data_IF_716453171053
#
_entry.id   IF_716453171053
#
_cell.length_a   1.000
_cell.length_b   1.000
_cell.length_c   1.000
_cell.angle_alpha   90.00
_cell.angle_beta   90.00
_cell.angle_gamma   90.00
#
_symmetry.space_group_name_H-M   'P 1'
#
loop_
_entity.id
_entity.type
_entity.pdbx_description
1 polymer ?
#
# COMPACT_ATOMS: atom_id res chain seq x y z
N UNK A 1 13.27 -22.77 11.61
CA UNK A 1 13.66 -21.56 11.45
C UNK A 1 14.24 -20.67 12.33
N UNK A 2 15.05 -20.22 12.57
CA UNK A 2 15.70 -19.41 13.62
C UNK A 2 14.85 -18.18 13.43
N UNK A 3 14.28 -17.81 15.17
CA UNK A 3 12.99 -16.80 15.63
C UNK A 3 13.72 -15.76 15.14
N UNK A 4 12.82 -14.73 14.52
CA UNK A 4 12.93 -13.24 14.66
C UNK A 4 13.15 -12.83 16.03
N UNK A 5 13.62 -12.37 16.88
CA UNK A 5 13.94 -11.53 18.11
C UNK A 5 12.55 -10.48 18.47
N UNK A 6 11.96 -10.69 19.46
CA UNK A 6 11.41 -9.40 20.22
C UNK A 6 11.48 -8.10 19.55
N UNK A 7 12.85 -7.85 19.80
CA UNK A 7 13.61 -6.53 19.23
C UNK A 7 12.88 -5.67 18.69
N UNK A 8 11.83 -6.58 17.34
CA UNK A 8 11.13 -6.22 16.10
C UNK A 8 10.06 -5.23 16.73
N UNK A 9 9.02 -5.45 17.80
CA UNK A 9 8.06 -4.91 17.76
C UNK A 9 8.36 -3.71 18.92
N UNK A 10 9.69 -2.99 19.21
CA UNK A 10 10.06 -1.60 19.86
C UNK A 10 9.84 -1.46 20.76
N UNK A 11 9.49 -2.07 21.82
CA UNK A 11 8.28 -1.76 23.53
C UNK A 11 9.93 -2.32 24.27
N UNK A 12 10.60 -1.22 24.24
CA UNK A 12 11.70 -0.75 25.12
C UNK A 12 10.89 -0.40 26.91
N UNK A 13 10.58 -1.05 27.59
CA UNK A 13 10.25 -0.60 29.04
C UNK A 13 11.35 0.15 29.67
N UNK A 14 10.94 1.73 29.94
CA UNK A 14 11.45 2.27 30.49
C UNK A 14 11.83 2.02 32.11
N UNK A 15 12.74 1.62 33.06
CA UNK A 15 12.84 1.28 34.43
C UNK A 15 12.46 2.48 34.99
N UNK A 16 11.63 2.14 35.63
CA UNK A 16 10.49 3.09 36.99
C UNK A 16 11.61 3.53 38.11
N UNK A 17 12.33 5.01 38.04
CA UNK A 17 13.00 5.23 39.23
C UNK A 17 12.30 6.10 40.15
N UNK A 18 12.25 6.29 41.63
CA UNK A 18 11.43 6.55 42.14
C UNK A 18 12.28 7.88 43.01
N UNK A 19 10.99 8.83 42.97
CA UNK A 19 11.08 9.53 43.90
C UNK A 19 12.36 10.86 44.32
N UNK A 20 11.81 12.10 44.20
CA UNK A 20 12.40 13.65 44.29
C UNK A 20 11.79 14.69 43.77
N UNK A 21 11.03 15.43 45.05
CA UNK A 21 10.61 16.78 44.46
C UNK A 21 11.70 18.08 44.08
N UNK A 22 10.85 18.93 42.73
CA UNK A 22 10.95 19.99 42.81
C UNK A 22 12.49 21.57 42.65
N UNK A 23 12.41 22.23 42.16
CA UNK A 23 11.64 23.02 41.64
C UNK A 23 11.78 23.53 40.34
N UNK A 24 10.87 24.85 39.82
CA UNK A 24 11.23 25.69 38.79
C UNK A 24 12.12 25.67 36.84
N UNK A 25 10.91 26.30 36.24
CA UNK A 25 11.06 27.10 35.18
C UNK A 25 12.23 27.41 34.49
N UNK A 26 12.36 27.19 32.85
CA UNK A 26 12.74 27.78 31.95
C UNK A 26 12.38 27.44 30.82
N UNK A 27 11.76 28.06 29.93
CA UNK A 27 10.29 27.48 29.06
C UNK A 27 11.36 27.50 27.66
N UNK A 28 10.72 26.20 26.81
CA UNK A 28 11.31 26.50 24.99
C UNK A 28 9.38 25.87 24.62
N UNK A 29 9.15 27.30 23.60
CA UNK A 29 8.26 27.15 23.08
C UNK A 29 8.28 25.79 21.46
N UNK A 30 7.36 24.66 22.12
CA UNK A 30 6.81 23.86 20.79
C UNK A 30 5.42 23.82 21.12
N UNK A 31 4.60 24.10 20.03
CA UNK A 31 3.52 24.22 19.76
C UNK A 31 2.48 23.39 19.79
N UNK A 32 1.46 22.72 20.71
CA UNK A 32 1.33 21.63 20.32
C UNK A 32 -0.06 22.18 19.85
N UNK A 33 -0.25 21.65 18.81
CA UNK A 33 -1.29 21.42 17.40
C UNK A 33 -2.72 21.01 18.85
N UNK A 34 -4.14 21.59 18.65
CA UNK A 34 -4.55 22.05 19.65
C UNK A 34 -5.46 20.53 18.93
N UNK A 35 -6.50 19.80 20.02
CA UNK A 35 -7.13 18.66 19.37
C UNK A 35 -8.54 19.11 19.38
N UNK A 36 -9.64 19.00 18.73
CA UNK A 36 -10.66 19.91 18.59
C UNK A 36 -11.37 18.84 19.83
N UNK A 37 -12.53 19.16 20.91
CA UNK A 37 -13.13 18.45 21.30
C UNK A 37 -14.50 19.04 20.39
N UNK A 38 -15.03 18.38 19.71
CA UNK A 38 -16.00 18.13 19.28
C UNK A 38 -16.82 16.84 18.82
N UNK A 39 -17.67 16.37 20.07
CA UNK A 39 -18.36 15.20 20.00
C UNK A 39 -19.68 14.80 18.93
N UNK A 40 -18.98 15.34 17.34
CA UNK A 40 -19.82 14.96 16.27
C UNK A 40 -19.57 14.86 15.13
N UNK A 41 -18.53 14.32 14.77
CA UNK A 41 -18.10 13.81 13.83
C UNK A 41 -17.30 12.18 13.58
N UNK A 42 -18.15 11.39 14.05
CA UNK A 42 -17.58 10.08 13.63
C UNK A 42 -18.12 9.82 12.58
N UNK A 43 -17.23 9.72 11.89
CA UNK A 43 -17.70 9.08 10.30
C UNK A 43 -17.88 7.39 10.78
N UNK A 44 -19.22 7.17 10.52
CA UNK A 44 -19.29 6.11 10.61
C UNK A 44 -19.48 5.41 8.94
N UNK A 45 -18.30 4.42 8.55
CA UNK A 45 -18.26 3.84 7.18
C UNK A 45 -18.49 2.78 7.39
N UNK A 46 -20.01 2.59 6.84
CA UNK A 46 -20.82 1.86 6.24
C UNK A 46 -20.10 0.18 5.82
N UNK A 47 -19.86 -0.98 6.26
CA UNK A 47 -19.62 -1.79 5.78
C UNK A 47 -20.01 -2.31 4.20
N UNK A 48 -18.93 -1.99 3.75
CA UNK A 48 -19.67 -1.53 1.61
C UNK A 48 -19.48 -3.23 1.58
N UNK A 49 -19.71 -4.18 1.86
CA UNK A 49 -19.65 -5.89 1.46
C UNK A 49 -20.90 -6.66 2.16
N UNK A 50 -20.95 -7.34 1.49
CA UNK A 50 -21.99 -8.76 2.41
C UNK A 50 -20.87 -9.77 1.93
N UNK A 51 -20.72 -10.52 3.39
CA UNK A 51 -20.12 -11.92 3.80
C UNK A 51 -20.09 -12.43 2.86
N UNK A 52 -20.99 -12.88 1.73
CA UNK A 52 -21.04 -13.71 0.94
C UNK A 52 -20.53 -13.52 -0.43
N UNK A 53 -20.27 -12.16 -0.65
CA UNK A 53 -19.45 -11.98 -2.37
C UNK A 53 -17.98 -12.19 -2.18
N UNK A 54 -17.15 -12.34 -1.41
CA UNK A 54 -15.85 -12.24 -1.52
C UNK A 54 -15.59 -14.11 -1.34
N UNK A 55 -16.01 -14.98 -0.40
CA UNK A 55 -15.96 -16.11 0.25
C UNK A 55 -17.04 -17.45 -0.84
N UNK A 56 -18.18 -16.61 -1.67
CA UNK A 56 -18.88 -17.58 -2.05
C UNK A 56 -18.33 -18.09 -3.95
N UNK A 57 -17.64 -17.37 -4.08
CA UNK A 57 -16.69 -17.51 -5.59
C UNK A 57 -15.91 -18.62 -5.24
N UNK A 58 -15.46 -19.03 -4.10
CA UNK A 58 -14.42 -20.17 -3.77
C UNK A 58 -15.40 -21.31 -2.83
N UNK A 59 -16.43 -21.03 -2.42
CA UNK A 59 -17.39 -22.23 -1.65
C UNK A 59 -18.17 -22.46 -2.67
N UNK A 60 -17.64 -23.61 -3.40
CA UNK A 60 -18.16 -24.47 -4.61
C UNK A 60 -19.36 -25.18 -3.83
N UNK A 61 -20.94 -25.18 -3.47
CA UNK A 61 -21.78 -26.74 -3.45
C UNK A 61 -20.98 -27.63 -3.98
N UNK A 62 -20.63 -28.37 -2.89
CA UNK A 62 -20.31 -29.96 -3.12
C UNK A 62 -21.25 -30.92 -3.74
N UNK A 63 -22.04 -30.75 -4.56
CA UNK A 63 -22.68 -31.71 -5.07
C UNK A 63 -23.11 -31.42 -6.77
N UNK A 64 -22.23 -32.65 -7.67
CA UNK A 64 -22.69 -33.39 -8.66
C UNK A 64 -23.41 -32.15 -9.82
N UNK A 65 -22.52 -32.18 -10.86
CA UNK A 65 -22.80 -31.87 -12.39
C UNK A 65 -23.11 -30.87 -12.88
N UNK A 66 -22.04 -30.54 -14.68
CA UNK A 66 -23.09 -29.34 -15.22
C UNK A 66 -23.46 -30.51 -16.44
N UNK A 67 -24.76 -29.69 -16.87
CA UNK A 67 -25.33 -29.96 -18.46
C UNK A 67 -24.88 -29.12 -19.35
N UNK A 68 -24.43 -29.49 -20.62
CA UNK A 68 -24.50 -28.44 -21.93
C UNK A 68 -25.63 -27.82 -21.96
N UNK A 69 -25.55 -27.07 -23.29
CA UNK A 69 -24.82 -26.75 -24.44
C UNK A 69 -25.29 -25.35 -25.37
N UNK A 70 -24.37 -24.79 -25.91
CA UNK A 70 -24.08 -23.82 -26.81
C UNK A 70 -25.58 -23.08 -27.38
N UNK A 71 -25.05 -21.84 -27.95
CA UNK A 71 -25.38 -21.91 -29.38
C UNK A 71 -24.26 -20.77 -29.84
N UNK A 72 -24.29 -21.07 -31.16
CA UNK A 72 -22.96 -19.93 -31.96
C UNK A 72 -24.01 -19.34 -33.22
N UNK A 73 -23.69 -17.87 -32.97
CA UNK A 73 -24.48 -17.28 -34.54
C UNK A 73 -23.03 -16.67 -35.51
N UNK A 74 -22.72 -16.97 -36.37
CA UNK A 74 -22.81 -16.72 -37.81
C UNK A 74 -23.24 -15.91 -38.75
N UNK A 75 -22.54 -14.90 -39.27
CA UNK A 75 -22.76 -14.62 -40.72
C UNK A 75 -22.22 -12.91 -41.40
N UNK A 76 -21.67 -13.40 -42.39
CA UNK A 76 -20.62 -12.71 -43.16
C UNK A 76 -21.22 -11.13 -43.47
N UNK A 77 -20.46 -9.79 -43.57
CA UNK A 77 -20.67 -9.32 -45.57
C UNK A 77 -19.20 -9.11 -45.77
N UNK A 78 -18.96 -9.08 -46.93
CA UNK A 78 -17.95 -8.52 -47.64
C UNK A 78 -17.48 -7.12 -47.78
N UNK A 79 -16.31 -6.81 -48.49
CA UNK A 79 -16.01 -5.69 -48.80
C UNK A 79 -14.74 -5.17 -49.04
N UNK A 80 -14.29 -6.18 -50.15
CA UNK A 80 -13.10 -5.45 -50.46
C UNK A 80 -12.52 -4.48 -51.34
N UNK A 81 -11.40 -3.84 -51.82
CA UNK A 81 -10.92 -3.01 -52.35
C UNK A 81 -10.01 -2.15 -52.02
N UNK A 82 -8.35 -2.63 -52.10
CA UNK A 82 -7.83 -1.24 -51.59
C UNK A 82 -6.99 -0.68 -53.36
N UNK A 83 -6.22 0.29 -53.92
CA UNK A 83 -5.54 1.33 -53.07
C UNK A 83 -5.17 2.52 -54.94
N UNK A 84 -4.73 3.75 -54.30
CA UNK A 84 -3.63 4.06 -54.99
C UNK A 84 -3.84 5.45 -55.17
N UNK A 85 -2.67 6.12 -55.04
CA UNK A 85 -1.75 6.98 -54.73
C UNK A 85 -1.72 8.67 -55.13
N UNK A 86 -1.41 9.92 -54.73
CA UNK A 86 -0.59 10.88 -54.88
C UNK A 86 -0.38 11.66 -53.78
N UNK A 87 1.52 11.82 -53.97
CA UNK A 87 2.02 13.49 -52.95
C UNK A 87 3.05 13.67 -54.19
N UNK A 88 3.91 14.95 -54.59
CA UNK A 88 3.71 15.86 -53.46
C UNK A 88 3.42 17.09 -53.91
N UNK A 89 3.39 18.51 -53.45
CA UNK A 89 3.47 20.00 -53.93
C UNK A 89 4.50 20.71 -52.85
N UNK A 90 5.69 20.60 -53.61
CA UNK A 90 6.43 21.82 -52.93
C UNK A 90 6.45 22.95 -53.01
N UNK A 91 6.49 23.99 -52.07
CA UNK A 91 6.78 25.46 -51.91
C UNK A 91 8.38 25.82 -51.16
N UNK A 92 9.00 26.37 -51.94
CA UNK A 92 9.91 26.31 -51.78
C UNK A 92 9.94 28.26 -50.86
N UNK A 93 10.72 28.28 -50.28
CA UNK A 93 11.57 29.58 -49.98
C UNK A 93 11.11 31.29 -49.61
N UNK A 94 10.96 31.63 -47.97
CA UNK A 94 11.65 32.92 -48.46
C UNK A 94 12.19 32.80 -46.76
N UNK A 95 13.33 33.25 -46.06
CA UNK A 95 14.55 34.24 -46.89
C UNK A 95 15.76 33.58 -45.59
N UNK A 96 16.89 33.70 -46.08
CA UNK A 96 17.91 33.66 -45.18
C UNK A 96 18.23 34.83 -44.80
N UNK A 97 18.10 35.35 -43.30
CA UNK A 97 18.54 36.30 -42.38
C UNK A 97 20.09 35.68 -41.57
N UNK A 98 21.13 35.94 -41.96
CA UNK A 98 22.43 35.50 -41.23
C UNK A 98 21.90 36.13 -39.72
N UNK A 99 21.84 35.13 -38.95
CA UNK A 99 21.55 35.90 -37.52
C UNK A 99 21.97 34.94 -36.28
N UNK A 100 23.82 34.99 -36.17
CA UNK A 100 24.15 34.01 -35.28
C UNK A 100 24.01 34.52 -34.03
N UNK A 101 23.18 35.16 -33.48
CA UNK A 101 23.23 35.67 -32.15
C UNK A 101 21.26 35.51 -31.76
N UNK A 102 20.35 35.86 -32.51
CA UNK A 102 19.24 35.31 -32.34
C UNK A 102 18.82 34.00 -32.27
N UNK A 103 19.38 33.15 -33.07
CA UNK A 103 18.89 31.67 -33.09
C UNK A 103 18.96 30.99 -31.76
N UNK A 104 20.53 30.90 -31.06
CA UNK A 104 21.10 30.74 -29.69
C UNK A 104 19.78 31.16 -28.79
N UNK A 105 19.68 32.31 -28.85
CA UNK A 105 18.37 32.88 -27.56
C UNK A 105 17.01 32.46 -27.29
N UNK A 106 17.04 32.17 -28.85
CA UNK A 106 15.48 31.43 -28.82
C UNK A 106 15.41 29.91 -28.80
N UNK A 107 16.62 29.60 -29.52
CA UNK A 107 16.58 28.02 -28.76
C UNK A 107 16.63 27.71 -27.52
N UNK A 108 17.78 28.96 -26.78
CA UNK A 108 17.76 28.83 -24.95
C UNK A 108 16.65 28.75 -24.52
N UNK A 109 15.80 30.12 -24.93
CA UNK A 109 14.31 30.29 -23.91
C UNK A 109 13.67 29.35 -24.73
N UNK A 110 13.07 28.25 -25.82
CA UNK A 110 12.84 27.15 -26.36
C UNK A 110 13.19 25.73 -25.12
N UNK A 111 14.22 25.89 -24.98
CA UNK A 111 14.94 24.69 -24.14
C UNK A 111 14.37 24.89 -22.76
N UNK A 112 14.13 26.08 -22.12
CA UNK A 112 14.09 26.81 -21.01
C UNK A 112 12.59 26.54 -20.56
N UNK A 113 11.63 26.73 -21.48
CA UNK A 113 10.78 26.37 -21.16
C UNK A 113 10.01 25.47 -21.83
N UNK A 114 10.11 24.52 -22.50
CA UNK A 114 10.40 23.02 -22.19
C UNK A 114 11.01 22.69 -21.31
N UNK A 115 11.54 22.80 -20.25
CA UNK A 115 12.47 22.49 -19.26
C UNK A 115 11.45 22.58 -17.71
N UNK A 116 10.71 24.16 -18.22
CA UNK A 116 9.97 24.32 -16.95
C UNK A 116 8.40 22.99 -17.38
N UNK A 117 8.19 22.71 -18.66
CA UNK A 117 6.72 22.55 -18.60
C UNK A 117 7.23 20.59 -18.29
N UNK A 118 8.28 20.41 -18.38
CA UNK A 118 8.60 18.72 -17.83
C UNK A 118 9.09 18.91 -16.31
N UNK A 119 9.24 20.05 -15.89
CA UNK A 119 8.97 20.17 -14.46
C UNK A 119 7.86 19.83 -13.87
N UNK A 120 6.89 20.73 -14.43
CA UNK A 120 5.84 20.90 -14.03
C UNK A 120 5.17 20.03 -14.45
N UNK A 121 4.96 18.93 -14.94
CA UNK A 121 4.40 17.45 -15.24
C UNK A 121 5.30 16.64 -14.13
N UNK A 122 6.29 16.23 -14.23
CA UNK A 122 7.09 15.91 -13.27
C UNK A 122 6.60 15.84 -11.98
N UNK A 123 6.50 16.97 -11.27
CA UNK A 123 5.64 17.49 -10.09
C UNK A 123 4.11 17.13 -10.24
N UNK A 124 3.28 17.05 -11.02
CA UNK A 124 2.20 16.58 -11.56
C UNK A 124 1.67 15.20 -11.23
N UNK A 125 2.86 14.26 -11.57
CA UNK A 125 3.11 12.88 -11.51
C UNK A 125 3.37 12.58 -10.01
N UNK A 126 2.93 11.04 -9.60
CA UNK A 126 3.33 10.58 -8.37
C UNK A 126 3.15 8.82 -8.45
N UNK A 127 3.81 8.44 -8.22
CA UNK A 127 3.91 6.90 -7.66
C UNK A 127 3.11 6.44 -6.40
N UNK A 128 2.23 5.19 -6.40
CA UNK A 128 2.01 4.81 -4.70
C UNK A 128 2.16 2.93 -5.41
N UNK A 129 3.66 2.93 -4.68
CA UNK A 129 3.97 1.40 -4.74
C UNK A 129 3.51 0.34 -3.97
N UNK A 130 3.31 -0.55 -4.13
CA UNK A 130 2.93 -1.73 -3.15
C UNK A 130 4.26 -2.33 -2.79
N UNK A 131 4.52 -3.01 -1.80
CA UNK A 131 6.14 -3.51 -1.24
C UNK A 131 6.16 -4.99 -1.77
N UNK A 132 5.07 -5.88 -0.91
CA UNK A 132 5.55 -7.67 -1.24
C UNK A 132 5.33 -7.77 -2.60
N UNK A 133 6.63 -8.13 -3.35
CA UNK A 133 6.28 -8.80 -4.77
C UNK A 133 6.16 -7.58 -5.88
N UNK A 134 6.31 -6.06 -5.06
CA UNK A 134 6.52 -4.82 -6.61
C UNK A 134 8.06 -4.33 -5.83
N UNK A 135 8.34 -4.32 -4.65
CA UNK A 135 10.00 -3.84 -4.52
C UNK A 135 10.55 -4.61 -3.86
N UNK A 136 10.23 -5.83 -2.69
CA UNK A 136 10.63 -7.17 -2.16
C UNK A 136 10.05 -8.18 -2.28
N UNK A 137 10.38 -9.44 -2.05
CA UNK A 137 10.02 -10.44 -1.91
C UNK A 137 10.11 -11.18 -0.18
N UNK A 138 9.86 -10.68 0.67
CA UNK A 138 10.29 -10.76 1.63
C UNK A 138 11.37 -9.51 2.29
N UNK A 139 12.68 -10.14 2.86
CA UNK A 139 13.67 -9.35 2.63
C UNK A 139 14.40 -9.04 1.52
N UNK A 140 14.55 -9.98 0.65
CA UNK A 140 15.04 -10.41 -0.77
C UNK A 140 14.38 -8.60 -1.86
N UNK A 141 15.75 -8.09 -1.94
CA UNK A 141 15.22 -7.19 -2.83
C UNK A 141 14.73 -7.73 -4.16
N UNK A 142 13.72 -6.73 -4.82
CA UNK A 142 13.70 -6.80 -6.32
C UNK A 142 14.70 -5.57 -6.94
N UNK A 143 15.30 -6.38 -7.63
CA UNK A 143 16.84 -5.30 -8.36
C UNK A 143 16.72 -4.17 -9.15
N UNK A 144 15.34 -4.76 -9.68
CA UNK A 144 14.91 -3.21 -10.79
C UNK A 144 14.35 -2.39 -9.78
N UNK A 145 13.36 -2.84 -8.38
CA UNK A 145 12.99 -1.63 -7.40
C UNK A 145 14.02 -0.27 -7.23
N UNK A 146 15.20 -0.70 -7.16
CA UNK A 146 16.26 0.29 -6.18
C UNK A 146 16.86 0.90 -7.32
N UNK A 147 16.33 0.80 -8.89
CA UNK A 147 16.58 1.91 -10.12
C UNK A 147 15.80 2.36 -10.40
N UNK A 148 14.31 2.28 -10.08
CA UNK A 148 13.61 2.74 -10.38
C UNK A 148 12.98 3.78 -9.24
N UNK A 149 13.33 3.43 -7.86
CA UNK A 149 13.34 4.35 -6.72
C UNK A 149 14.86 5.39 -6.90
N UNK A 150 16.06 5.02 -7.29
CA UNK A 150 16.86 6.20 -7.69
C UNK A 150 16.90 6.92 -8.94
N UNK A 151 15.72 6.55 -9.85
CA UNK A 151 15.56 7.25 -10.70
C UNK A 151 14.42 8.46 -10.20
N UNK A 152 13.22 7.97 -9.49
CA UNK A 152 12.36 8.78 -8.67
C UNK A 152 13.15 9.56 -7.53
N UNK A 153 14.01 9.36 -7.16
CA UNK A 153 15.21 10.53 -6.22
C UNK A 153 16.25 11.23 -6.77
N UNK A 154 16.04 11.61 -8.16
CA UNK A 154 16.63 12.44 -8.74
C UNK A 154 17.70 12.31 -9.89
N UNK A 155 18.27 10.88 -10.09
CA UNK A 155 18.66 9.99 -10.75
C UNK A 155 18.24 10.44 -12.06
N UNK A 156 17.73 11.68 -13.03
CA UNK A 156 16.97 11.56 -13.83
C UNK A 156 17.32 12.62 -14.47
N UNK A 157 17.08 12.87 -15.83
CA UNK A 157 17.21 14.59 -16.76
C UNK A 157 17.14 15.53 -16.35
N UNK A 158 15.90 15.49 -15.06
CA UNK A 158 15.76 16.87 -14.42
C UNK A 158 16.71 17.18 -12.86
N UNK A 159 17.52 16.09 -12.55
CA UNK A 159 17.73 16.28 -11.17
C UNK A 159 16.64 16.66 -10.14
N UNK A 160 15.32 16.38 -10.86
CA UNK A 160 14.53 16.56 -9.07
C UNK A 160 14.01 15.19 -8.28
N UNK A 161 13.06 14.86 -7.51
CA UNK A 161 12.46 13.95 -6.90
C UNK A 161 11.05 13.98 -7.83
N UNK A 162 10.77 12.54 -7.85
CA UNK A 162 9.38 12.72 -8.42
C UNK A 162 8.78 12.16 -7.36
N UNK A 163 7.64 12.61 -6.97
CA UNK A 163 7.01 12.28 -5.46
C UNK A 163 6.53 11.11 -5.77
N UNK A 164 6.60 10.05 -4.27
CA UNK A 164 5.98 8.45 -4.32
C UNK A 164 6.28 8.27 -2.98
N UNK A 165 4.61 6.92 -2.62
CA UNK A 165 4.33 6.84 -1.43
C UNK A 165 4.65 5.37 -1.32
N UNK A 166 4.71 4.86 0.16
CA UNK A 166 4.49 3.33 -0.34
C UNK A 166 3.06 2.87 0.13
N UNK A 167 2.54 1.86 -0.48
CA UNK A 167 0.88 1.58 -0.07
C UNK A 167 1.35 0.83 0.30
N UNK A 168 0.74 -0.22 1.59
CA UNK A 168 1.17 -1.32 1.82
C UNK A 168 0.18 -2.49 2.79
N UNK A 169 -0.61 -3.61 2.50
CA UNK A 169 -1.37 -4.21 3.19
C UNK A 169 -0.60 -5.12 4.42
N UNK A 170 0.65 -5.17 4.19
CA UNK A 170 1.85 -5.77 5.09
C UNK A 170 1.88 -5.05 6.40
N UNK A 171 2.02 -5.12 7.40
CA UNK A 171 1.70 -5.04 8.94
C UNK A 171 2.45 -5.43 9.98
N UNK A 172 2.00 -5.20 11.23
CA UNK A 172 3.43 -5.92 12.68
C UNK A 172 4.68 -5.31 13.21
N UNK A 173 4.86 -3.93 12.14
CA UNK A 173 5.77 -3.12 12.91
C UNK A 173 5.74 -1.66 12.34
N UNK A 174 6.42 -1.01 13.15
CA UNK A 174 5.37 0.56 13.13
C UNK A 174 6.56 1.61 11.59
N UNK A 175 5.65 2.14 11.74
CA UNK A 175 6.19 2.72 10.05
C UNK A 175 7.41 3.38 10.00
N UNK A 176 7.84 3.78 11.38
CA UNK A 176 9.38 3.83 11.21
C UNK A 176 10.40 2.88 10.96
N UNK A 177 10.23 1.56 11.79
CA UNK A 177 10.63 0.85 11.76
C UNK A 177 10.63 -0.60 10.31
N UNK A 178 9.61 -0.02 9.71
CA UNK A 178 9.40 -0.57 8.38
C UNK A 178 9.95 0.30 7.40
N UNK A 179 10.12 1.59 7.80
CA UNK A 179 11.21 2.17 6.77
C UNK A 179 12.43 1.75 6.96
N UNK A 180 12.82 1.85 7.69
CA UNK A 180 14.12 1.38 8.33
C UNK A 180 14.50 -0.05 7.78
N UNK A 181 14.03 -1.24 7.81
CA UNK A 181 14.04 -2.38 7.22
C UNK A 181 13.94 -2.18 5.96
N UNK A 182 13.18 -1.09 5.15
CA UNK A 182 12.83 -1.24 3.98
C UNK A 182 14.26 -0.63 3.45
N UNK A 183 14.72 0.26 3.66
CA UNK A 183 16.28 0.82 3.16
C UNK A 183 17.31 0.11 3.45
N UNK A 184 16.96 -1.23 4.43
CA UNK A 184 18.08 -1.88 4.62
C UNK A 184 17.87 -2.61 3.50
N UNK A 185 16.98 -3.38 2.99
CA UNK A 185 16.90 -3.87 1.72
C UNK A 185 16.74 -3.50 0.67
N UNK A 186 16.86 -2.07 0.52
CA UNK A 186 16.69 -1.64 -0.80
C UNK A 186 18.15 -0.76 -1.05
N UNK A 187 19.20 -1.47 0.10
CA UNK A 187 20.50 -0.69 -0.17
C UNK A 187 21.08 0.29 -1.23
N UNK A 188 21.19 1.34 -1.62
CA UNK A 188 22.01 1.81 -2.81
C UNK A 188 20.63 2.83 -3.10
N UNK A 189 19.69 2.38 -2.76
CA UNK A 189 18.48 3.74 -3.28
C UNK A 189 18.07 4.37 -1.69
N UNK A 190 18.47 5.93 -1.75
CA UNK A 190 18.27 6.50 -0.69
C UNK A 190 16.90 6.64 -0.40
N UNK A 191 16.16 6.05 0.34
CA UNK A 191 14.34 6.28 0.68
C UNK A 191 14.77 7.47 1.81
N UNK A 192 13.64 8.62 1.06
CA UNK A 192 13.64 9.66 1.89
C UNK A 192 12.93 8.97 3.28
N UNK A 193 13.55 9.83 4.45
CA UNK A 193 12.58 9.66 5.59
C UNK A 193 11.16 9.91 5.60
N UNK A 194 10.38 10.30 4.32
CA UNK A 194 9.05 10.94 4.82
C UNK A 194 8.15 10.00 3.57
N UNK A 195 8.47 8.45 3.09
CA UNK A 195 8.10 8.05 2.66
C UNK A 195 7.18 6.97 3.44
N UNK A 196 6.69 7.14 4.17
CA UNK A 196 6.31 6.34 5.20
C UNK A 196 4.92 5.27 4.31
N UNK A 197 5.08 4.09 4.73
CA UNK A 197 4.64 3.32 4.35
C UNK A 197 2.92 3.01 5.23
N UNK A 198 2.39 3.65 4.29
CA UNK A 198 0.91 3.77 4.87
C UNK A 198 0.74 2.11 5.10
N UNK A 199 0.19 1.79 5.93
CA UNK A 199 0.04 0.66 6.19
C UNK A 199 -1.90 0.72 6.55
N UNK A 200 -2.55 1.10 7.68
CA UNK A 200 -3.90 0.84 8.10
C UNK A 200 -3.83 2.61 9.13
N UNK A 201 -5.20 2.94 8.78
CA UNK A 201 -5.94 4.02 9.65
C UNK A 201 -5.92 3.37 11.36
N UNK A 202 -6.03 2.02 11.45
CA UNK A 202 -5.84 1.07 12.61
C UNK A 202 -4.58 2.05 13.11
N UNK A 203 -3.48 1.99 13.08
CA UNK A 203 -2.55 2.65 14.37
C UNK A 203 -2.69 3.58 15.16
N UNK A 204 -3.51 4.99 14.43
CA UNK A 204 -4.03 5.52 15.83
C UNK A 204 -4.85 4.77 16.72
N UNK A 205 -5.33 4.20 16.73
CA UNK A 205 -6.33 3.22 17.43
C UNK A 205 -5.60 2.20 18.06
N UNK A 206 -4.35 1.86 17.53
CA UNK A 206 -3.32 1.21 18.63
C UNK A 206 -2.21 1.94 19.40
N UNK A 207 -2.22 2.84 19.05
CA UNK A 207 -1.40 4.00 20.57
C UNK A 207 -1.87 4.09 21.55
N UNK A 208 -3.40 3.91 21.26
CA UNK A 208 -4.21 4.51 22.66
C UNK A 208 -4.49 3.20 23.66
N UNK A 209 -4.47 1.76 22.82
CA UNK A 209 -4.91 0.41 23.23
C UNK A 209 -3.39 -0.32 23.75
N UNK A 210 -3.95 -0.64 25.13
CA UNK A 210 -2.71 -1.30 25.77
C UNK A 210 -2.78 -2.63 25.29
N UNK A 211 -2.09 -2.86 23.99
CA UNK A 211 -2.48 -4.50 23.36
C UNK A 211 -2.34 -5.57 24.66
N UNK A 212 -3.14 -6.37 25.35
CA UNK A 212 -2.90 -7.72 25.92
C UNK A 212 -2.29 -8.79 25.31
N UNK A 213 -0.57 -8.70 25.18
CA UNK A 213 0.22 -9.66 24.71
C UNK A 213 -0.52 -10.68 25.75
N UNK A 214 -1.03 -11.97 24.95
CA UNK A 214 -1.70 -13.13 25.69
C UNK A 214 -0.31 -14.14 26.07
N UNK A 215 0.20 -13.41 26.27
CA UNK A 215 1.66 -14.75 26.76
C UNK A 215 1.24 -14.97 27.72
N UNK A 216 0.45 -15.04 28.52
CA UNK A 216 -0.11 -15.94 29.52
C UNK A 216 -0.32 -17.65 29.05
N UNK A 217 -0.03 -18.34 29.69
CA UNK A 217 -0.97 -19.64 29.49
C UNK A 217 -1.95 -19.31 30.25
N UNK A 218 -2.88 -18.48 30.07
CA UNK A 218 -4.36 -19.13 29.80
C UNK A 218 -4.83 -20.69 29.88
N UNK A 219 -5.50 -20.79 30.69
CA UNK A 219 -6.28 -22.41 31.36
C UNK A 219 -5.31 -22.86 29.90
N UNK A 220 -4.61 -23.92 29.92
CA UNK A 220 -4.56 -24.35 28.53
C UNK A 220 -5.65 -25.35 27.69
N UNK A 221 -7.24 -25.33 28.80
CA UNK A 221 -8.06 -25.55 27.93
C UNK A 221 -9.05 -24.78 27.25
N UNK A 222 -8.67 -23.37 27.33
CA UNK A 222 -9.38 -22.21 26.52
C UNK A 222 -8.66 -22.40 24.99
N UNK A 223 -7.15 -22.94 25.23
CA UNK A 223 -7.08 -23.43 23.72
C UNK A 223 -6.05 -24.43 23.89
N UNK A 224 -6.95 -25.59 23.31
CA UNK A 224 -6.27 -26.48 23.31
C UNK A 224 -5.04 -27.14 22.93
N UNK A 225 -5.32 -26.73 21.51
CA UNK A 225 -4.40 -26.98 20.47
C UNK A 225 -2.39 -25.77 20.31
N UNK A 226 -2.93 -25.02 21.41
CA UNK A 226 -1.73 -24.76 21.68
C UNK A 226 -0.31 -24.92 22.38
N UNK A 227 0.93 -24.55 21.74
CA UNK A 227 1.80 -25.32 21.93
C UNK A 227 2.70 -24.57 22.90
N UNK A 228 2.92 -23.83 24.25
CA UNK A 228 3.85 -23.19 24.93
C UNK A 228 5.49 -23.55 24.67
N UNK A 229 6.08 -22.36 24.32
CA UNK A 229 7.56 -22.85 24.79
C UNK A 229 8.01 -22.27 25.54
N UNK A 230 9.53 -22.81 25.80
CA UNK A 230 9.94 -22.61 27.29
C UNK A 230 9.81 -20.95 27.67
N UNK A 231 9.94 -20.11 26.47
CA UNK A 231 9.91 -18.42 26.66
C UNK A 231 8.88 -18.13 27.18
N UNK A 232 7.88 -18.48 26.51
CA UNK A 232 6.28 -18.17 26.69
C UNK A 232 5.66 -18.49 28.39
N UNK A 233 6.61 -19.46 28.82
CA UNK A 233 6.47 -19.83 29.84
C UNK A 233 7.15 -18.95 31.56
N UNK A 234 8.49 -18.20 30.56
CA UNK A 234 9.27 -17.45 31.42
C UNK A 234 8.53 -16.01 31.57
N UNK A 235 7.42 -15.12 30.86
CA UNK A 235 7.03 -14.32 31.32
C UNK A 235 5.85 -13.97 31.21
N UNK A 236 4.76 -14.93 32.29
CA UNK A 236 3.52 -15.08 32.61
C UNK A 236 3.39 -13.10 32.83
N UNK A 237 2.79 -12.29 32.38
CA UNK A 237 1.90 -11.31 32.16
C UNK A 237 0.01 -11.82 32.82
N UNK A 238 -0.20 -12.27 33.75
CA UNK A 238 -1.29 -12.64 34.55
C UNK A 238 -2.73 -11.71 34.55
N UNK A 239 -3.26 -11.61 33.71
CA UNK A 239 -4.43 -10.44 33.84
C UNK A 239 -5.88 -11.76 34.17
N UNK A 240 -6.72 -10.80 35.27
CA UNK A 240 -7.88 -11.52 35.52
C UNK A 240 -8.88 -11.15 33.91
N UNK A 241 -8.81 -11.69 33.11
CA UNK A 241 -9.81 -11.40 32.40
C UNK A 241 -11.61 -11.50 32.85
N UNK A 242 -11.68 -12.29 33.61
CA UNK A 242 -13.20 -11.92 33.80
C UNK A 242 -13.76 -10.58 34.58
N UNK A 243 -12.66 -9.47 34.87
CA UNK A 243 -13.01 -8.56 34.99
C UNK A 243 -12.52 -6.91 34.20
N UNK A 244 -12.41 -7.75 32.82
CA UNK A 244 -12.40 -6.89 31.59
C UNK A 244 -13.15 -7.36 31.14
N UNK A 245 -13.54 -6.48 30.52
CA UNK A 245 -14.91 -5.91 29.64
C UNK A 245 -13.94 -5.16 28.10
N UNK A 246 -14.00 -6.10 27.02
CA UNK A 246 -13.40 -5.97 25.78
C UNK A 246 -14.87 -5.13 25.28
N UNK A 247 -14.44 -4.27 24.74
CA UNK A 247 -15.11 -2.92 23.59
C UNK A 247 -15.02 -3.31 22.13
N UNK A 248 -13.93 -3.88 21.39
CA UNK A 248 -13.88 -4.01 20.00
C UNK A 248 -12.83 -5.27 19.91
N UNK A 249 -12.72 -5.66 18.71
CA UNK A 249 -11.83 -6.65 18.30
C UNK A 249 -10.44 -6.23 17.33
N UNK A 250 -9.47 -5.90 17.68
CA UNK A 250 -8.60 -4.96 16.34
C UNK A 250 -7.40 -5.98 15.20
N UNK A 251 -7.56 -6.82 14.45
CA UNK A 251 -7.03 -7.58 14.13
C UNK A 251 -5.83 -6.74 13.09
N UNK A 252 -4.59 -6.60 13.50
CA UNK A 252 -3.58 -5.51 13.24
C UNK A 252 -2.87 -6.29 12.37
N UNK A 253 -2.34 -8.01 12.03
CA UNK A 253 -1.06 -8.58 11.08
C UNK A 253 -1.99 -9.88 11.29
N UNK A 254 -1.30 -10.84 10.81
CA UNK A 254 -1.45 -11.93 10.72
C UNK A 254 -0.58 -12.58 12.09
N UNK A 255 -1.80 -13.28 12.77
CA UNK A 255 -1.42 -14.54 13.92
C UNK A 255 -0.08 -15.81 13.33
N UNK A 256 0.44 -15.41 14.27
CA UNK A 256 1.64 -17.05 14.33
C UNK A 256 0.93 -17.57 14.61
N UNK A 257 -0.20 -18.22 15.69
CA UNK A 257 -1.03 -19.23 16.38
C UNK A 257 -2.58 -18.87 15.84
N UNK A 258 -2.94 -19.48 14.91
CA UNK A 258 -3.97 -19.33 14.40
C UNK A 258 -5.57 -20.15 14.83
N UNK A 259 -4.52 -20.89 15.34
CA UNK A 259 -6.07 -22.13 16.07
C UNK A 259 -6.38 -21.16 17.58
N UNK A 260 -5.27 -20.80 18.20
CA UNK A 260 -6.00 -19.67 19.43
C UNK A 260 -6.17 -18.64 19.48
N UNK A 261 -5.77 -17.55 18.41
CA UNK A 261 -6.31 -16.43 17.98
C UNK A 261 -7.95 -16.60 17.84
N UNK A 262 -7.91 -17.30 16.46
CA UNK A 262 -9.54 -17.52 16.13
C UNK A 262 -10.40 -17.93 17.45
N UNK A 263 -10.16 -19.06 17.85
CA UNK A 263 -10.85 -19.50 19.01
C UNK A 263 -10.86 -17.72 20.30
N UNK A 264 -10.25 -17.70 20.71
CA UNK A 264 -10.27 -16.27 20.97
C UNK A 264 -11.06 -15.31 20.55
N UNK A 265 -11.01 -14.87 19.52
CA UNK A 265 -11.83 -13.90 19.06
C UNK A 265 -13.39 -14.59 18.71
N UNK A 266 -13.76 -15.74 18.23
CA UNK A 266 -14.82 -16.10 18.39
C UNK A 266 -15.32 -16.09 19.85
N UNK A 267 -15.38 -16.70 20.29
CA UNK A 267 -15.38 -16.58 22.35
C UNK A 267 -15.50 -15.03 22.97
N UNK A 268 -14.77 -14.35 22.13
CA UNK A 268 -15.34 -12.76 22.22
C UNK A 268 -16.79 -12.50 21.51
N UNK A 269 -16.81 -12.17 19.89
CA UNK A 269 -17.82 -12.65 19.36
C UNK A 269 -19.05 -13.19 19.80
N UNK A 270 -19.29 -14.00 20.48
CA UNK A 270 -19.89 -14.87 20.97
C UNK A 270 -20.45 -14.22 23.00
N UNK A 271 -19.37 -13.34 23.58
CA UNK A 271 -19.50 -13.28 24.30
C UNK A 271 -20.46 -12.10 25.14
N UNK A 272 -21.65 -12.23 26.01
CA UNK A 272 -22.49 -11.30 26.91
C UNK A 272 -21.33 -9.92 27.23
N UNK A 273 -21.28 -9.28 25.86
CA UNK A 273 -21.36 -7.61 25.96
C UNK A 273 -19.81 -7.71 26.03
N UNK A 274 -18.87 -8.50 25.50
CA UNK A 274 -17.66 -8.42 25.71
C UNK A 274 -16.66 -9.06 26.83
N UNK A 275 -17.39 -9.76 27.55
CA UNK A 275 -17.11 -10.00 28.63
C UNK A 275 -16.75 -11.75 28.67
N UNK A 276 -15.32 -11.64 28.42
CA UNK A 276 -14.75 -13.17 28.39
C UNK A 276 -15.06 -14.32 29.11
N UNK A 277 -15.21 -15.45 28.71
CA UNK A 277 -15.86 -16.59 29.05
C UNK A 277 -17.15 -16.72 29.91
N UNK A 278 -18.16 -15.72 29.45
CA UNK A 278 -19.66 -15.71 29.16
C UNK A 278 -19.97 -16.30 27.79
N UNK A 279 -21.43 -16.35 27.79
CA UNK A 279 -22.38 -16.63 26.48
C UNK A 279 -23.78 -16.01 26.55
N UNK A 280 -23.60 -15.20 25.65
CA UNK A 280 -24.75 -14.54 25.34
C UNK A 280 -25.59 -15.38 24.83
N UNK A 281 -27.08 -14.86 25.26
CA UNK A 281 -28.77 -15.31 25.04
C UNK A 281 -28.28 -15.19 23.42
N UNK A 282 -28.39 -13.89 22.92
CA UNK A 282 -28.44 -13.09 21.31
C UNK A 282 -26.98 -12.87 21.89
N UNK A 283 -26.13 -13.38 20.70
CA UNK A 283 -24.71 -13.38 20.15
C UNK A 283 -24.84 -12.13 19.16
N UNK A 284 -25.26 -12.13 18.54
CA UNK A 284 -25.98 -10.99 17.63
C UNK A 284 -26.10 -9.29 18.33
N UNK A 285 -27.28 -9.50 19.11
CA UNK A 285 -27.40 -8.65 19.77
C UNK A 285 -26.05 -7.88 20.10
N UNK A 286 -25.55 -8.98 21.11
CA UNK A 286 -24.64 -8.32 21.71
C UNK A 286 -23.08 -8.41 21.48
N UNK A 287 -22.84 -8.48 20.18
CA UNK A 287 -21.49 -8.41 19.84
C UNK A 287 -21.03 -6.96 19.54
N UNK A 288 -19.70 -7.48 20.20
CA UNK A 288 -18.93 -6.10 20.04
C UNK A 288 -18.06 -6.16 18.62
N UNK A 289 -17.73 -4.69 18.34
CA UNK A 289 -17.43 -4.82 16.63
C UNK A 289 -15.75 -5.47 16.52
N UNK A 290 -15.77 -5.90 15.35
CA UNK A 290 -14.25 -6.50 14.55
C UNK A 290 -13.75 -5.80 13.53
N UNK A 291 -12.59 -5.28 13.78
CA UNK A 291 -11.62 -4.77 12.69
C UNK A 291 -10.77 -5.63 11.92
N UNK A 292 -10.50 -5.65 11.16
CA UNK A 292 -9.46 -6.48 9.95
C UNK A 292 -8.74 -5.23 9.16
N UNK A 293 -7.51 -5.12 9.83
CA UNK A 293 -6.61 -4.31 8.91
C UNK A 293 -6.60 -4.62 7.50
N UNK A 294 -6.16 -5.54 6.90
CA UNK A 294 -6.20 -5.70 5.50
C UNK A 294 -7.25 -7.09 4.89
N UNK A 295 -7.20 -6.68 4.00
CA UNK A 295 -8.40 -7.86 3.09
C UNK A 295 -8.01 -9.03 1.91
N UNK A 296 -6.44 -9.11 1.96
CA UNK A 296 -5.59 -9.60 1.26
C UNK A 296 -6.32 -11.49 1.54
N UNK A 297 -6.33 -12.18 0.47
CA UNK A 297 -6.28 -13.66 0.47
C UNK A 297 -4.57 -14.30 0.17
N UNK A 298 -3.99 -13.39 -0.66
CA UNK A 298 -2.91 -14.03 -0.87
C UNK A 298 -1.39 -13.19 -0.69
N UNK A 299 -0.37 -12.84 -0.55
CA UNK A 299 0.64 -12.57 -0.59
C UNK A 299 1.98 -12.99 -1.13
N UNK A 300 2.87 -12.47 -1.44
CA UNK A 300 4.51 -13.25 -1.78
C UNK A 300 5.03 -13.20 -1.01
N UNK A 301 5.93 -14.19 -0.83
CA UNK A 301 7.43 -14.50 0.24
C UNK A 301 8.23 -14.68 -0.12
N UNK A 302 9.90 -14.82 0.48
CA UNK A 302 10.26 -15.45 -0.20
C UNK A 302 10.34 -16.88 -0.59
N UNK A 303 8.92 -17.53 -0.55
CA UNK A 303 8.74 -18.81 -1.23
C UNK A 303 8.94 -19.24 -2.04
N UNK A 304 9.76 -20.23 -2.81
CA UNK A 304 9.85 -20.20 -4.78
C UNK A 304 8.80 -20.79 -5.09
N UNK A 305 7.46 -21.35 -4.58
CA UNK A 305 6.27 -21.42 -4.55
C UNK A 305 5.11 -20.48 -4.89
N UNK A 306 4.08 -21.21 -4.93
CA UNK A 306 3.00 -19.80 -4.80
C UNK A 306 2.67 -19.26 -3.79
N UNK A 307 2.18 -17.93 -3.97
CA UNK A 307 1.97 -16.82 -2.99
C UNK A 307 1.24 -17.46 -1.90
N UNK A 308 1.39 -17.02 -0.61
CA UNK A 308 0.85 -18.03 1.10
C UNK A 308 -0.22 -17.01 0.97
N UNK A 309 -1.08 -17.80 1.73
CA UNK A 309 -2.22 -17.65 2.27
C UNK A 309 -1.97 -15.95 4.09
N UNK A 310 -2.67 -14.57 3.93
CA UNK A 310 -2.12 -13.90 4.86
C UNK A 310 -4.18 -14.00 5.20
N UNK A 311 -3.66 -12.31 5.84
CA UNK A 311 -4.91 -12.14 7.20
C UNK A 311 -6.54 -12.16 6.58
N UNK A 312 -6.73 -12.21 5.00
CA UNK A 312 -7.88 -12.60 4.52
C UNK A 312 -8.38 -13.87 4.37
N UNK A 313 -7.77 -14.87 4.70
CA UNK A 313 -7.79 -16.30 4.83
C UNK A 313 -8.45 -16.32 6.14
N UNK A 314 -7.39 -15.50 7.33
CA UNK A 314 -7.55 -16.07 9.04
C UNK A 314 -9.33 -15.02 9.08
N UNK A 315 -9.56 -14.14 8.36
CA UNK A 315 -10.60 -13.58 8.05
C UNK A 315 -11.69 -14.08 7.63
N UNK A 316 -11.59 -14.54 6.54
CA UNK A 316 -12.97 -15.80 6.26
C UNK A 316 -12.88 -16.92 6.71
N UNK A 317 -12.34 -17.64 7.47
CA UNK A 317 -12.16 -18.55 8.65
C UNK A 317 -12.96 -18.04 9.87
N UNK A 318 -12.47 -16.55 10.51
CA UNK A 318 -13.45 -16.70 11.53
C UNK A 318 -14.88 -16.58 11.05
N UNK A 319 -15.40 -15.23 10.22
CA UNK A 319 -16.47 -15.26 9.59
C UNK A 319 -17.24 -16.83 9.00
N UNK A 320 -16.69 -17.73 8.62
CA UNK A 320 -17.06 -19.33 7.94
C UNK A 320 -17.63 -19.50 9.72
N UNK A 321 -16.69 -19.54 10.65
CA UNK A 321 -16.75 -20.33 12.10
C UNK A 321 -18.00 -19.71 12.77
N UNK A 322 -18.07 -18.10 12.97
CA UNK A 322 -19.27 -17.42 13.49
C UNK A 322 -20.69 -17.39 12.44
N UNK A 323 -20.64 -17.23 11.12
CA UNK A 323 -22.14 -18.48 10.64
C UNK A 323 -22.25 -19.50 10.62
N UNK A 324 -21.25 -20.55 11.04
CA UNK A 324 -21.99 -22.20 11.76
C UNK A 324 -22.45 -22.24 12.80
N UNK A 325 -21.74 -21.05 13.60
CA UNK A 325 -22.06 -20.94 15.04
C UNK A 325 -23.98 -20.14 15.55
N UNK A 326 -23.76 -19.36 14.65
CA UNK A 326 -24.74 -18.43 14.87
C UNK A 326 -26.10 -18.21 13.79
N UNK A 327 -25.61 -19.00 12.48
CA UNK A 327 -26.56 -18.65 11.67
C UNK A 327 -26.30 -17.34 10.84
N UNK A 328 -25.96 -16.68 11.29
CA UNK A 328 -26.30 -14.79 10.44
C UNK A 328 -24.11 -14.83 9.92
N UNK A 329 -24.43 -13.92 9.31
CA UNK A 329 -23.18 -13.68 8.81
C UNK A 329 -22.47 -12.47 9.69
N UNK A 330 -21.17 -12.74 9.77
CA UNK A 330 -20.17 -11.39 10.94
C UNK A 330 -20.37 -10.39 9.59
N UNK A 331 -21.00 -9.46 10.62
CA UNK A 331 -20.62 -7.80 10.18
C UNK A 331 -19.49 -7.44 10.94
N UNK A 332 -18.20 -6.91 9.77
CA UNK A 332 -17.21 -6.33 10.18
C UNK A 332 -16.95 -5.17 9.78
N UNK A 333 -15.80 -4.27 9.67
CA UNK A 333 -15.03 -3.27 9.43
C UNK A 333 -13.74 -3.91 8.71
N UNK A 334 -13.54 -3.68 7.38
CA UNK A 334 -11.79 -4.03 7.12
C UNK A 334 -11.61 -2.59 6.36
N UNK A 335 -9.87 -2.32 6.59
CA UNK A 335 -9.24 -1.19 6.38
C UNK A 335 -8.32 -2.00 5.03
N UNK A 336 -7.47 -1.28 4.71
CA UNK A 336 -6.41 -1.80 3.60
C UNK A 336 -7.02 -1.54 2.04
N UNK A 337 -5.90 -1.57 1.43
CA UNK A 337 -6.29 -2.25 -0.28
C UNK A 337 -7.45 -3.35 -0.41
N UNK A 338 -8.33 -2.58 -1.06
CA UNK A 338 -8.97 -2.52 -1.94
C UNK A 338 -9.75 -1.25 -1.48
N UNK A 339 -9.72 -0.73 -0.16
CA UNK A 339 -11.07 -0.17 0.93
C UNK A 339 -10.22 1.71 0.30
N UNK A 340 -11.68 2.35 0.17
CA UNK A 340 -11.55 3.89 -0.53
C UNK A 340 -10.69 4.58 0.69
N UNK A 341 -10.61 4.33 1.92
CA UNK A 341 -10.36 5.24 3.28
C UNK A 341 -9.01 5.13 3.55
N UNK A 342 -8.48 3.93 2.91
CA UNK A 342 -7.00 3.86 2.51
C UNK A 342 -6.57 4.56 1.49
N UNK A 343 -6.78 4.54 0.54
CA UNK A 343 -6.37 5.29 -0.67
C UNK A 343 -6.50 7.68 -0.22
N UNK A 344 -7.64 7.34 0.04
CA UNK A 344 -7.87 8.72 0.64
C UNK A 344 -7.05 8.80 2.25
N UNK A 345 -6.30 8.34 2.84
CA UNK A 345 -5.70 8.94 3.34
C UNK A 345 -4.03 8.84 2.91
N UNK A 346 -4.18 7.86 2.10
CA UNK A 346 -2.92 7.96 1.41
C UNK A 346 -2.35 9.10 0.70
N UNK A 347 -4.01 9.82 0.27
CA UNK A 347 -3.97 11.71 -0.46
C UNK A 347 -3.52 12.39 0.39
N UNK A 348 -3.43 12.18 1.95
CA UNK A 348 -3.10 12.91 2.61
C UNK A 348 -1.86 12.87 2.70
N UNK A 349 -1.24 11.88 2.88
CA UNK A 349 0.46 11.39 2.60
C UNK A 349 1.67 12.03 1.33
N UNK A 350 0.39 11.91 0.22
CA UNK A 350 1.21 12.39 -0.50
C UNK A 350 1.05 13.51 -0.65
N UNK A 351 0.12 14.48 -0.22
CA UNK A 351 0.28 15.92 -0.20
C UNK A 351 1.32 16.55 0.76
N UNK A 352 1.47 15.95 2.08
CA UNK A 352 2.33 16.38 2.67
C UNK A 352 4.23 15.85 2.50
N UNK A 353 3.79 14.93 1.26
CA UNK A 353 5.01 14.85 1.21
C UNK A 353 5.61 15.23 -0.41
N UNK A 354 4.66 16.32 -1.50
CA UNK A 354 4.24 17.80 -2.09
C UNK A 354 5.16 18.50 -1.35
N UNK A 355 4.60 19.13 0.04
CA UNK A 355 4.85 20.11 0.31
C UNK A 355 6.21 20.13 0.91
N UNK A 356 6.75 18.77 1.18
CA UNK A 356 8.31 18.50 1.49
C UNK A 356 9.06 18.57 0.96
N UNK A 357 8.91 17.82 -0.10
CA UNK A 357 10.13 17.43 -1.36
C UNK A 357 9.76 18.97 -2.75
N UNK A 358 8.87 19.48 -2.81
CA UNK A 358 8.43 20.81 -3.77
C UNK A 358 7.95 21.91 -3.29
N UNK A 359 7.66 22.59 -1.96
CA UNK A 359 7.08 23.61 -1.19
C UNK A 359 5.69 23.42 -2.14
N UNK A 360 5.03 22.63 -2.48
CA UNK A 360 3.65 22.64 -2.60
C UNK A 360 2.20 21.56 -2.22
N UNK A 361 1.87 22.45 -1.64
CA UNK A 361 0.45 21.44 -0.92
C UNK A 361 -0.88 21.55 -1.72
N UNK A 362 -0.38 20.54 -2.66
CA UNK A 362 -1.23 19.75 -3.59
C UNK A 362 -1.03 18.51 -4.22
N UNK A 363 -1.92 17.83 -4.39
CA UNK A 363 -2.03 16.57 -4.83
C UNK A 363 -1.73 16.35 -6.07
N UNK A 364 -0.45 15.77 -7.18
CA UNK A 364 -0.60 15.31 -8.22
C UNK A 364 -1.64 14.91 -8.83
N UNK A 365 -1.92 14.80 -10.21
CA UNK A 365 -3.06 14.33 -10.95
C UNK A 365 -3.12 13.10 -11.25
N UNK A 366 -1.92 12.58 -11.66
CA UNK A 366 -1.37 11.30 -12.27
C UNK A 366 -0.65 10.79 -11.22
N UNK A 367 -1.64 10.00 -10.21
CA UNK A 367 -1.16 8.96 -9.53
C UNK A 367 -1.06 7.81 -10.13
N UNK A 368 -0.25 7.09 -10.04
CA UNK A 368 -0.17 5.33 -10.70
C UNK A 368 0.27 4.81 -9.77
N UNK A 369 -0.64 3.86 -9.18
CA UNK A 369 -0.45 2.61 -8.25
C UNK A 369 0.17 1.52 -8.95
N UNK A 370 1.17 1.34 -8.32
CA UNK A 370 2.16 0.12 -9.40
C UNK A 370 2.48 -1.14 -7.69
N UNK A 371 1.58 -2.24 -8.48
CA UNK A 371 0.93 -3.39 -7.70
C UNK A 371 0.89 -4.63 -7.97
N UNK A 372 1.15 -5.95 -7.23
CA UNK A 372 1.06 -7.48 -8.22
C UNK A 372 -0.11 -8.16 -7.84
N UNK A 373 -1.43 -7.50 -7.36
CA UNK A 373 -2.43 -8.04 -6.74
C UNK A 373 -3.09 -7.59 -7.28
N UNK A 374 -4.17 -7.84 -8.58
CA UNK A 374 -5.60 -7.62 -9.02
C UNK A 374 -6.37 -7.04 -7.94
N UNK A 375 -6.68 -7.80 -7.46
CA UNK A 375 -8.03 -7.78 -6.13
C UNK A 375 -7.85 -6.99 -4.91
N UNK A 376 -6.66 -6.29 -4.46
CA UNK A 376 -5.94 -5.36 -3.98
C UNK A 376 -5.95 -3.97 -4.41
N UNK A 377 -4.84 -3.71 -5.11
CA UNK A 377 -4.24 -2.82 -5.78
C UNK A 377 -4.58 -2.25 -7.04
N UNK A 378 -4.87 -2.98 -7.89
CA UNK A 378 -5.52 -2.77 -9.39
C UNK A 378 -6.92 -2.46 -9.16
N UNK A 379 -7.82 -2.95 -8.18
CA UNK A 379 -8.72 -2.87 -7.83
C UNK A 379 -9.68 -1.60 -7.04
N UNK A 380 -7.97 -1.24 -5.80
CA UNK A 380 -8.45 -0.05 -5.33
C UNK A 380 -8.12 1.10 -6.14
N UNK A 381 -6.93 0.94 -6.82
CA UNK A 381 -5.91 1.89 -7.72
C UNK A 381 -7.55 2.44 -8.47
N UNK A 382 -8.17 1.36 -9.59
CA UNK A 382 -9.12 1.39 -10.60
C UNK A 382 -10.35 2.41 -9.67
N UNK A 383 -10.73 1.91 -8.73
CA UNK A 383 -12.12 2.37 -7.74
C UNK A 383 -11.62 4.02 -7.13
N UNK A 384 -10.76 3.81 -6.89
CA UNK A 384 -10.14 5.34 -6.58
C UNK A 384 -9.80 6.63 -7.58
N UNK A 385 -9.93 5.90 -8.73
CA UNK A 385 -9.90 6.86 -10.09
C UNK A 385 -8.14 7.02 -10.59
N UNK A 386 -7.22 6.24 -10.12
CA UNK A 386 -5.79 6.46 -10.11
C UNK A 386 -5.32 5.75 -11.46
N UNK A 387 -4.44 6.00 -11.80
CA UNK A 387 -3.89 5.00 -13.39
C UNK A 387 -2.81 3.63 -12.15
N UNK A 388 -3.13 2.24 -12.72
CA UNK A 388 -2.41 0.98 -12.19
C UNK A 388 -1.97 0.36 -13.02
N UNK A 389 -0.74 -0.11 -12.70
CA UNK A 389 0.56 -0.65 -13.72
C UNK A 389 0.09 -2.21 -12.35
N UNK A 390 0.36 -3.12 -13.43
CA UNK A 390 0.33 -4.44 -12.82
C UNK A 390 1.65 -5.04 -13.05
N UNK A 391 2.63 -5.13 -12.08
CA UNK A 391 3.67 -6.39 -12.26
C UNK A 391 3.47 -7.66 -12.00
N UNK A 392 4.36 -8.28 -12.64
CA UNK A 392 4.63 -9.70 -12.87
C UNK A 392 5.76 -10.52 -12.13
N UNK A 393 5.73 -9.22 -11.05
CA UNK A 393 6.91 -10.21 -9.83
C UNK A 393 6.15 -10.73 -8.43
N UNK A 394 4.87 -10.88 -8.56
CA UNK A 394 4.37 -11.00 -7.37
C UNK A 394 3.11 -12.36 -7.25
N UNK A 395 1.85 -11.66 -6.77
CA UNK A 395 0.84 -12.54 -6.89
C UNK A 395 0.23 -13.06 -8.52
N UNK A 396 0.53 -11.82 -9.13
CA UNK A 396 0.23 -12.06 -10.80
C UNK A 396 1.23 -12.21 -11.73
N UNK A 397 0.85 -13.65 -12.52
CA UNK A 397 2.02 -14.17 -13.27
C UNK A 397 1.22 -14.45 -14.36
N UNK A 398 0.21 -13.91 -14.75
CA UNK A 398 -0.32 -14.22 -16.28
C UNK A 398 -0.04 -13.95 -17.40
N UNK A 399 0.15 -14.35 -18.35
CA UNK A 399 0.55 -13.85 -19.82
C UNK A 399 -0.46 -12.15 -20.23
N UNK A 400 -1.55 -11.92 -20.36
CA UNK A 400 -2.02 -10.64 -20.45
C UNK A 400 -2.53 -9.84 -19.14
N UNK A 401 -3.27 -9.11 -18.97
CA UNK A 401 -3.87 -8.32 -18.14
C UNK A 401 -4.99 -9.64 -17.13
N UNK A 402 -5.22 -8.88 -16.08
CA UNK A 402 -6.26 -9.60 -15.26
C UNK A 402 -7.46 -9.57 -15.64
N UNK A 403 -8.29 -10.71 -15.86
CA UNK A 403 -9.71 -10.69 -16.56
C UNK A 403 -10.71 -9.53 -15.94
N UNK A 404 -10.62 -9.71 -14.20
CA UNK A 404 -11.81 -9.62 -13.51
C UNK A 404 -11.24 -7.87 -13.33
N UNK A 405 -9.92 -7.65 -12.59
CA UNK A 405 -9.45 -6.57 -12.31
C UNK A 405 -8.20 -6.07 -13.29
N UNK A 406 -8.86 -5.70 -14.31
CA UNK A 406 -7.47 -5.26 -15.30
C UNK A 406 -7.14 -3.94 -15.25
N UNK A 407 -5.88 -3.89 -15.01
CA UNK A 407 -5.16 -2.42 -15.01
C UNK A 407 -5.30 -1.96 -16.22
N UNK A 408 -5.46 -0.33 -15.59
CA UNK A 408 -5.78 0.65 -16.88
C UNK A 408 -4.98 1.40 -17.25
N UNK A 409 -3.47 1.18 -16.91
CA UNK A 409 -2.44 1.57 -17.95
C UNK A 409 -1.48 0.87 -18.33
N UNK A 410 -1.59 -0.37 -17.63
CA UNK A 410 -0.82 -1.61 -18.05
C UNK A 410 -0.32 -2.71 -17.42
N UNK A 411 0.11 -3.54 -18.13
CA UNK A 411 1.13 -4.65 -17.48
C UNK A 411 2.51 -4.87 -17.68
N UNK A 412 3.06 -5.02 -16.85
CA UNK A 412 4.16 -5.02 -17.16
C UNK A 412 5.53 -6.02 -16.04
N UNK A 413 6.59 -6.04 -16.43
CA UNK A 413 7.42 -7.42 -16.14
C UNK A 413 8.04 -7.38 -14.83
N UNK A 414 8.54 -5.49 -13.94
CA UNK A 414 8.89 -5.66 -12.91
C UNK A 414 8.59 -3.92 -12.95
N UNK A 415 8.42 -3.70 -11.86
CA UNK A 415 8.42 -2.27 -11.55
C UNK A 415 9.06 -1.34 -12.18
N UNK A 416 10.48 -1.47 -12.56
CA UNK A 416 11.01 -0.71 -13.11
C UNK A 416 10.56 -0.17 -14.94
N UNK A 417 10.04 -1.30 -15.45
CA UNK A 417 9.11 -1.50 -16.72
C UNK A 417 7.99 -0.20 -16.56
N UNK A 418 7.23 -0.39 -15.45
CA UNK A 418 5.95 0.34 -15.32
C UNK A 418 6.50 1.84 -14.70
N UNK A 419 7.61 2.17 -14.07
CA UNK A 419 7.40 3.52 -13.90
C UNK A 419 8.45 4.02 -15.11
N UNK A 420 8.86 3.16 -15.80
CA UNK A 420 9.97 4.02 -17.31
C UNK A 420 8.28 4.45 -18.50
N UNK A 421 7.38 3.25 -18.24
CA UNK A 421 6.10 3.73 -19.03
C UNK A 421 5.60 4.89 -18.81
N UNK A 422 5.24 5.06 -17.31
CA UNK A 422 4.40 6.40 -16.52
C UNK A 422 5.36 7.36 -17.09
N UNK A 423 6.47 7.15 -16.83
CA UNK A 423 7.76 8.95 -17.13
C UNK A 423 7.58 8.63 -18.38
N UNK A 424 7.40 7.97 -19.29
CA UNK A 424 7.41 8.30 -20.95
C UNK A 424 6.16 8.71 -21.56
N UNK A 425 5.25 8.47 -20.60
CA UNK A 425 3.57 9.26 -20.82
C UNK A 425 3.67 10.51 -20.50
N UNK A 426 4.49 11.01 -19.41
CA UNK A 426 3.73 12.55 -18.98
C UNK A 426 5.12 13.09 -19.01
N UNK A 427 6.25 12.67 -19.30
CA UNK A 427 7.52 13.17 -19.81
C UNK A 427 8.04 13.59 -21.40
N UNK A 428 7.43 12.56 -21.95
CA UNK A 428 7.89 12.05 -23.27
C UNK A 428 8.94 10.95 -23.43
N UNK A 429 9.05 10.30 -24.89
CA UNK A 429 10.22 8.99 -25.26
C UNK A 429 11.42 9.63 -25.09
N UNK A 430 11.41 10.94 -25.24
CA UNK A 430 13.31 11.32 -24.94
C UNK A 430 13.67 11.06 -23.86
N UNK A 431 12.85 10.74 -22.71
CA UNK A 431 13.01 11.61 -21.31
C UNK A 431 14.26 10.92 -21.05
N UNK A 432 15.41 10.99 -20.34
CA UNK A 432 16.49 10.22 -20.01
C UNK A 432 16.40 10.05 -18.39
N UNK A 433 16.60 8.70 -18.33
CA UNK A 433 16.59 8.04 -17.20
C UNK A 433 17.72 8.13 -15.84
N UNK A 434 18.53 8.78 -16.59
CA UNK A 434 19.82 8.92 -15.51
C UNK A 434 20.18 10.34 -15.41
N UNK A 435 20.81 10.78 -14.62
CA UNK A 435 21.30 12.20 -14.46
C UNK A 435 22.61 12.27 -15.34
N UNK A 436 22.90 13.22 -16.15
CA UNK A 436 24.03 13.95 -16.51
C UNK A 436 24.20 15.19 -16.21
N UNK A 437 25.70 15.40 -15.60
CA UNK A 437 26.17 16.38 -14.80
C UNK A 437 27.07 17.10 -15.93
N UNK A 438 27.08 16.78 -17.55
CA UNK A 438 27.41 17.38 -18.53
C UNK A 438 26.10 18.19 -18.82
N UNK A 439 25.14 17.79 -18.62
CA UNK A 439 24.00 18.81 -18.92
C UNK A 439 23.20 19.57 -17.73
N UNK A 440 24.10 20.70 -17.60
CA UNK A 440 23.84 21.08 -16.91
C UNK A 440 22.71 22.38 -17.47
N UNK A 441 21.40 23.13 -17.12
CA UNK A 441 20.87 23.54 -17.68
C UNK A 441 20.85 25.45 -17.26
N UNK A 442 22.13 25.81 -16.28
CA UNK A 442 22.37 26.52 -15.25
C UNK A 442 23.96 26.95 -16.32
N UNK A 443 24.54 26.18 -16.45
CA UNK A 443 26.06 26.32 -17.25
C UNK A 443 26.47 26.39 -18.49
N UNK A 444 25.37 26.14 -19.49
CA UNK A 444 25.11 26.52 -21.28
C UNK A 444 25.54 28.38 -21.16
N UNK A 445 25.58 28.51 -20.60
CA UNK A 445 25.59 30.16 -20.73
C UNK A 445 27.27 30.71 -20.85
N UNK A 446 28.19 30.11 -20.21
CA UNK A 446 29.24 31.05 -19.88
C UNK A 446 30.53 29.86 -20.06
N UNK A 447 31.21 29.32 -21.42
CA UNK A 447 32.15 28.52 -21.29
C UNK A 447 32.74 28.13 -22.73
N UNK A 448 32.49 28.92 -23.87
CA UNK A 448 33.00 28.83 -25.15
C UNK A 448 33.70 30.15 -25.38
N UNK A 449 34.56 30.77 -24.75
CA UNK A 449 35.53 32.28 -24.94
C UNK A 449 36.59 32.56 -24.07
N UNK A 450 37.78 32.06 -24.46
CA UNK A 450 39.05 32.13 -23.84
C UNK A 450 39.92 30.60 -23.69
N UNK A 451 40.84 30.95 -24.86
CA UNK A 451 41.92 29.91 -25.57
C UNK A 451 42.27 28.77 -24.79
#
# INVERSE_FOLDING_TARGET
MPRFDDADFGVDAAPAAAGAHSPRDRGSMAGSLPIPHDANNTVEIPATRSSISDAAQFMHNLSISPSTRDRRGSRNSFGTSLPIPRSPRVSRLSSVVTAGGTSRDILASQVQDMSKEKVAAAKNMAFAFDIDGVLAHGNEPIEEAKEALKMLNGDNELGIKIPYILLTNGGGKTEAARCEQLSEILRGAHLDRPVHPVSHPMQALGETSSTPRTSSPGNPTESPWRCFSEEDRAEPKPRDFSKIKFDAILVFADSRDYATDMQLIIDLLLAEDGKMLTRAKDPVASRIPVYFSQGDLVFPTDHKGPPRLTQGAFRISIEAQYKALTGVDLERVVYGKPERATYTYADEVLRAWMEQIHNENRLPQNVYMVGDNPASDICGGNMYGWNTCLVRTGVFQGADNDENNPANFGVFPNVLEAVKAAVRKELGQEFKFKWNPKVNPVLHGDGAAIE
#
